data_IF_439404634119
#
_entry.id   IF_439404634119
#
_cell.length_a   1.000
_cell.length_b   1.000
_cell.length_c   1.000
_cell.angle_alpha   90.00
_cell.angle_beta   90.00
_cell.angle_gamma   90.00
#
_symmetry.space_group_name_H-M   'P 1'
#
loop_
_entity.id
_entity.type
_entity.pdbx_description
1 polymer ?
#
# COMPACT_ATOMS: atom_id res chain seq x y z
N UNK A 1 -4.75 -6.07 -12.13
CA UNK A 1 -4.36 -6.20 -10.36
C UNK A 1 -2.93 -5.33 -10.06
N UNK A 2 -3.03 -4.84 -8.95
CA UNK A 2 -1.94 -4.06 -8.39
C UNK A 2 -2.06 -4.85 -6.81
N UNK A 3 -0.46 -4.68 -6.38
CA UNK A 3 0.58 -4.89 -5.19
C UNK A 3 1.09 -3.97 -5.21
N UNK A 4 0.98 -2.81 -4.13
CA UNK A 4 1.31 -2.20 -3.56
C UNK A 4 1.71 -2.14 -1.93
N UNK A 5 2.87 -2.00 -1.94
CA UNK A 5 3.62 -1.79 -0.35
C UNK A 5 3.62 -0.19 -0.37
N UNK A 6 3.81 0.28 0.66
CA UNK A 6 3.85 1.94 1.10
C UNK A 6 3.06 1.91 2.59
N UNK A 7 4.08 3.18 3.14
CA UNK A 7 3.39 3.55 4.54
C UNK A 7 2.00 4.61 4.72
N UNK A 8 1.65 5.21 3.02
CA UNK A 8 0.87 5.91 2.44
C UNK A 8 -0.27 5.02 1.28
N UNK A 9 -1.37 5.55 1.72
CA UNK A 9 -2.16 5.28 0.65
C UNK A 9 -2.24 5.75 -0.85
N UNK A 10 -2.01 6.70 -0.78
CA UNK A 10 -1.82 7.79 -2.38
C UNK A 10 -2.79 7.76 -2.97
N UNK A 11 -4.12 8.22 -2.28
CA UNK A 11 -5.31 8.28 -2.77
C UNK A 11 -5.91 9.86 -2.70
N UNK A 12 -4.75 10.83 -2.46
CA UNK A 12 -5.73 11.96 -1.80
C UNK A 12 -6.02 12.70 -3.64
N UNK A 13 -7.07 13.66 -3.20
CA UNK A 13 -7.55 13.99 -4.58
C UNK A 13 -6.86 14.68 -4.73
N UNK A 14 -5.89 15.91 -4.28
CA UNK A 14 -5.31 17.16 -4.52
C UNK A 14 -4.11 17.09 -3.68
N UNK A 15 -3.05 17.73 -3.80
CA UNK A 15 -2.18 18.34 -3.48
C UNK A 15 -2.18 19.67 -3.59
N UNK A 16 -2.48 21.00 -2.80
CA UNK A 16 -2.14 22.23 -2.85
C UNK A 16 -3.33 22.75 -3.60
N UNK A 17 -4.11 21.81 -4.22
CA UNK A 17 -4.84 22.74 -5.25
C UNK A 17 -4.76 22.05 -7.14
N UNK A 18 -3.23 21.21 -6.59
CA UNK A 18 -3.02 20.26 -7.66
C UNK A 18 -3.43 19.30 -8.04
N UNK A 19 -3.81 18.47 -9.17
CA UNK A 19 -4.20 16.78 -9.54
C UNK A 19 -3.11 15.42 -9.61
N UNK A 20 -1.91 16.32 -9.98
CA UNK A 20 -0.90 15.52 -10.18
C UNK A 20 0.33 15.38 -9.67
N UNK A 21 0.29 14.86 -8.56
CA UNK A 21 1.73 14.72 -7.36
C UNK A 21 1.48 13.56 -7.06
N UNK A 22 2.43 13.19 -6.37
CA UNK A 22 2.97 11.62 -5.74
C UNK A 22 1.76 11.05 -5.11
N UNK A 23 1.36 11.76 -3.62
CA UNK A 23 0.36 11.05 -3.18
C UNK A 23 -1.58 11.31 -3.83
N UNK A 24 -1.33 11.58 -4.92
CA UNK A 24 -2.43 11.11 -6.06
C UNK A 24 -2.90 10.11 -6.93
N UNK A 25 -1.60 9.29 -7.16
CA UNK A 25 -1.21 8.56 -7.97
C UNK A 25 -2.22 7.38 -8.25
N UNK A 26 -2.58 6.75 -7.29
CA UNK A 26 -3.64 5.82 -7.00
C UNK A 26 -4.89 5.85 -7.38
N UNK A 27 -5.50 7.50 -7.06
CA UNK A 27 -6.51 8.01 -7.24
C UNK A 27 -6.95 8.30 -8.96
N UNK A 28 -6.13 8.73 -9.89
CA UNK A 28 -6.09 8.86 -10.69
C UNK A 28 -6.34 7.55 -12.08
N UNK A 29 -5.55 6.52 -11.19
CA UNK A 29 -5.30 5.36 -11.72
C UNK A 29 -6.89 4.66 -11.71
N UNK A 30 -7.45 4.71 -10.80
CA UNK A 30 -9.22 4.55 -10.69
C UNK A 30 -9.69 5.32 -11.29
N UNK A 31 -9.54 6.99 -11.46
CA UNK A 31 -10.80 7.20 -12.19
C UNK A 31 -10.47 7.25 -13.91
N UNK A 32 -9.22 6.76 -14.05
CA UNK A 32 -9.54 6.44 -15.19
C UNK A 32 -9.07 4.97 -15.80
N UNK A 33 -10.15 4.24 -14.98
CA UNK A 33 -10.35 2.57 -15.34
C UNK A 33 -9.06 1.60 -15.60
N UNK A 34 -7.98 2.24 -15.00
CA UNK A 34 -6.47 1.60 -15.33
C UNK A 34 -6.02 0.44 -14.20
N UNK A 35 -6.77 0.33 -13.14
CA UNK A 35 -6.79 -0.68 -12.14
C UNK A 35 -8.05 -1.50 -12.25
N UNK A 36 -8.10 -2.98 -12.08
CA UNK A 36 -9.21 -3.81 -11.51
C UNK A 36 -8.75 -3.34 -9.86
N UNK A 37 -10.15 -3.15 -9.43
CA UNK A 37 -10.05 -2.42 -8.23
C UNK A 37 -10.25 -3.79 -7.54
N UNK A 38 -11.08 -4.50 -8.03
CA UNK A 38 -11.49 -6.45 -7.22
C UNK A 38 -9.85 -6.73 -6.90
N UNK A 39 -8.99 -6.73 -7.44
CA UNK A 39 -7.29 -7.09 -7.55
C UNK A 39 -6.41 -5.98 -6.40
N UNK A 40 -6.87 -5.22 -6.27
CA UNK A 40 -5.66 -4.72 -5.62
C UNK A 40 -5.86 -4.90 -4.09
N UNK A 41 -4.66 -4.72 -3.50
CA UNK A 41 -4.08 -4.91 -1.93
C UNK A 41 -2.84 -3.47 -1.55
N UNK A 42 -3.22 -3.00 -0.59
CA UNK A 42 -2.18 -2.42 -0.32
C UNK A 42 -1.77 -2.96 0.73
N UNK A 43 -0.34 -2.87 1.47
CA UNK A 43 0.52 -3.25 2.49
C UNK A 43 1.04 -2.34 3.44
N UNK A 44 0.54 -2.24 4.19
CA UNK A 44 1.86 -1.03 5.54
C UNK A 44 1.06 0.05 5.83
N UNK A 45 0.03 0.86 5.50
CA UNK A 45 -0.55 1.61 6.00
C UNK A 45 -0.39 1.79 7.34
N UNK A 46 -0.36 3.45 7.64
CA UNK A 46 -0.14 3.62 9.40
C UNK A 46 0.30 5.13 9.50
N UNK A 47 0.34 5.39 10.70
CA UNK A 47 0.83 6.97 10.84
C UNK A 47 -0.39 7.80 11.25
N UNK A 48 -0.46 8.94 11.29
CA UNK A 48 -1.90 9.99 11.80
C UNK A 48 -2.64 10.27 10.06
N UNK A 49 -3.68 10.29 10.20
CA UNK A 49 -4.50 10.84 9.20
C UNK A 49 -5.58 11.95 9.65
N UNK A 50 -5.76 12.28 8.58
CA UNK A 50 -6.95 13.76 8.73
C UNK A 50 -8.31 13.41 9.56
N UNK A 51 -8.55 12.29 8.61
CA UNK A 51 -10.35 11.32 9.09
C UNK A 51 -9.82 9.84 8.85
N UNK A 52 -11.22 9.15 9.46
CA UNK A 52 -10.80 7.53 9.15
C UNK A 52 -11.39 7.34 8.01
N UNK A 53 -11.97 8.50 6.77
CA UNK A 53 -11.98 7.97 5.13
C UNK A 53 -10.84 7.89 4.84
N UNK A 54 -9.64 8.56 4.82
CA UNK A 54 -8.40 8.46 4.16
C UNK A 54 -7.91 6.80 3.92
N UNK A 55 -8.44 5.59 4.98
CA UNK A 55 -8.46 4.53 4.60
C UNK A 55 -9.61 4.17 4.16
N UNK A 56 -10.63 4.11 4.58
CA UNK A 56 -12.16 3.97 3.94
C UNK A 56 -12.51 4.00 2.76
N UNK A 57 -11.97 5.16 1.63
CA UNK A 57 -12.03 5.36 0.49
C UNK A 57 -11.31 3.99 -0.47
N UNK A 58 -10.21 3.37 0.07
CA UNK A 58 -9.93 2.55 -0.84
C UNK A 58 -10.78 1.03 -0.46
N UNK A 59 -10.95 0.92 0.87
CA UNK A 59 -12.35 0.21 1.12
C UNK A 59 -13.66 0.14 0.60
N UNK A 60 -13.74 1.66 -0.32
CA UNK A 60 -14.76 1.23 -0.63
C UNK A 60 -14.74 0.99 -2.13
N UNK A 61 -13.81 1.23 -2.76
CA UNK A 61 -13.34 0.75 -4.04
C UNK A 61 -12.99 -0.47 -4.34
N UNK A 62 -13.44 -1.40 -3.30
CA UNK A 62 -12.97 -2.77 -3.39
C UNK A 62 -11.55 -3.03 -2.76
N UNK A 63 -10.29 -2.54 -2.97
CA UNK A 63 -9.12 -2.75 -2.21
C UNK A 63 -9.20 -3.35 -0.98
N UNK A 64 -8.06 -4.59 -0.52
CA UNK A 64 -7.37 -5.01 0.46
C UNK A 64 -6.76 -4.10 0.76
N UNK A 65 -7.07 -3.35 2.40
CA UNK A 65 -5.95 -2.46 2.95
C UNK A 65 -5.19 -3.47 4.14
N UNK A 66 -4.19 -3.52 4.46
CA UNK A 66 -3.10 -4.19 5.74
C UNK A 66 -2.81 -3.06 5.81
N UNK A 67 -3.08 -2.86 7.56
CA UNK A 67 -2.26 -2.24 8.23
C UNK A 67 -1.15 -2.55 8.75
N UNK A 68 -0.09 -1.35 9.42
CA UNK A 68 1.36 -2.10 9.63
C UNK A 68 0.82 -3.14 11.01
N UNK A 69 -0.07 -2.81 12.18
CA UNK A 69 -0.06 -3.73 12.96
C UNK A 69 -0.75 -4.47 12.88
N UNK A 70 -1.43 -5.43 11.77
CA UNK A 70 -1.93 -6.59 11.25
C UNK A 70 -0.26 -6.84 10.48
N UNK A 71 0.79 -6.86 10.84
CA UNK A 71 1.74 -6.87 10.33
C UNK A 71 2.97 -7.43 11.40
N UNK A 72 2.93 -6.79 12.58
CA UNK A 72 3.54 -7.10 13.59
C UNK A 72 3.51 -8.54 14.37
N UNK A 73 4.81 -8.84 15.24
CA UNK A 73 5.35 -9.91 15.95
C UNK A 73 4.72 -10.85 15.00
N UNK A 74 4.81 -10.97 13.57
CA UNK A 74 4.68 -12.53 12.82
C UNK A 74 5.17 -12.20 11.06
N UNK A 75 5.54 -13.62 10.86
CA UNK A 75 6.01 -14.00 9.34
C UNK A 75 4.54 -13.82 8.63
N UNK A 76 4.80 -12.73 7.09
CA UNK A 76 3.56 -12.60 6.01
C UNK A 76 3.63 -13.72 5.11
N UNK A 77 4.48 -15.08 5.18
CA UNK A 77 4.23 -15.73 4.78
C UNK A 77 2.95 -16.30 4.61
N UNK A 78 1.95 -16.50 5.60
CA UNK A 78 0.64 -17.04 5.16
C UNK A 78 -0.24 -15.68 4.85
N UNK A 79 -0.15 -14.33 5.07
CA UNK A 79 -0.85 -13.25 4.33
C UNK A 79 -0.75 -13.24 2.92
N UNK A 80 0.59 -13.62 2.27
CA UNK A 80 1.21 -13.73 0.85
C UNK A 80 0.28 -14.85 -0.19
N UNK A 81 -0.61 -16.00 0.59
CA UNK A 81 -1.14 -16.93 0.37
C UNK A 81 -2.60 -16.14 -0.10
N UNK A 82 -3.10 -15.60 0.95
CA UNK A 82 -4.20 -14.84 0.53
C UNK A 82 -4.14 -13.52 -0.36
N UNK A 83 -2.91 -12.94 -0.54
CA UNK A 83 -2.47 -12.00 -1.54
C UNK A 83 -2.62 -12.22 -2.92
N UNK A 84 -2.28 -13.39 -2.85
CA UNK A 84 -2.08 -14.34 -4.91
C UNK A 84 -3.65 -14.53 -5.02
N UNK A 85 -4.33 -15.32 -4.33
CA UNK A 85 -5.73 -15.67 -4.24
C UNK A 85 -6.69 -14.44 -4.26
N UNK A 86 -6.10 -13.16 -3.88
CA UNK A 86 -7.11 -11.94 -4.31
C UNK A 86 -6.85 -11.46 -5.57
N UNK A 87 -5.59 -11.38 -5.92
CA UNK A 87 -4.82 -10.67 -6.90
C UNK A 87 -4.54 -11.59 -8.28
N UNK A 88 -5.06 -12.77 -8.18
CA UNK A 88 -5.15 -13.75 -8.96
C UNK A 88 -5.68 -13.58 -10.56
N UNK A 89 -5.45 -14.69 -11.49
CA UNK A 89 -6.72 -14.13 -12.19
C UNK A 89 -6.48 -13.96 -13.48
N UNK A 90 -5.28 -13.13 -13.63
CA UNK A 90 -4.91 -12.20 -14.81
C UNK A 90 -3.67 -11.34 -14.78
N UNK A 91 -3.38 -9.92 -15.33
CA UNK A 91 -2.09 -9.30 -15.35
C UNK A 91 -2.17 -8.55 -14.14
N UNK A 92 -0.53 -8.62 -13.09
CA UNK A 92 -0.81 -7.72 -11.41
C UNK A 92 0.28 -6.75 -12.04
N UNK A 93 1.02 -5.91 -12.02
CA UNK A 93 1.72 -4.90 -11.15
C UNK A 93 1.91 -4.81 -9.48
N UNK A 94 3.65 -4.49 -9.56
CA UNK A 94 3.70 -4.58 -8.37
C UNK A 94 4.65 -3.07 -8.29
N UNK A 95 3.89 -2.57 -7.26
CA UNK A 95 4.53 -1.15 -7.13
C UNK A 95 5.48 -1.33 -5.49
N UNK A 96 6.57 -0.74 -5.26
CA UNK A 96 7.24 -0.68 -3.54
C UNK A 96 7.83 0.47 -3.48
N UNK A 97 7.37 0.68 -2.14
CA UNK A 97 7.75 2.16 -1.97
C UNK A 97 8.96 2.13 -0.79
N UNK A 98 9.91 2.63 -0.48
CA UNK A 98 10.79 2.21 0.46
C UNK A 98 10.67 2.64 1.60
N UNK A 99 9.43 3.79 1.88
CA UNK A 99 8.85 4.19 3.27
C UNK A 99 8.22 3.56 4.16
N UNK A 100 7.83 2.32 3.08
CA UNK A 100 6.96 1.32 3.73
C UNK A 100 7.69 0.17 4.61
N UNK A 101 9.45 0.55 4.68
CA UNK A 101 10.37 -0.29 5.44
C UNK A 101 10.47 0.95 6.50
N UNK A 102 10.96 0.07 7.56
CA UNK A 102 11.21 0.96 9.17
C UNK A 102 12.20 1.99 8.90
N UNK A 103 12.12 3.24 9.20
CA UNK A 103 13.86 4.20 8.76
C UNK A 103 14.54 3.57 9.54
N UNK A 104 14.66 2.52 10.66
CA UNK A 104 15.99 1.73 11.18
C UNK A 104 16.50 1.41 9.70
N UNK A 105 16.07 0.50 9.17
CA UNK A 105 16.68 0.22 8.08
C UNK A 105 17.04 1.07 5.91
N UNK A 106 15.50 2.01 6.30
CA UNK A 106 15.74 2.59 5.13
C UNK A 106 15.61 4.25 5.96
N UNK A 107 16.50 4.62 6.09
CA UNK A 107 16.22 6.13 6.59
C UNK A 107 16.42 7.37 5.51
N UNK A 108 17.14 7.07 4.12
CA UNK A 108 16.64 8.06 3.23
C UNK A 108 16.07 8.17 2.48
N UNK A 109 14.62 8.54 2.66
CA UNK A 109 13.34 8.35 2.08
C UNK A 109 12.38 10.01 2.20
N UNK A 110 11.66 10.35 1.05
CA UNK A 110 11.33 11.74 1.44
C UNK A 110 10.26 12.21 2.57
N UNK A 111 9.63 10.95 3.24
CA UNK A 111 8.05 10.67 4.07
C UNK A 111 8.26 9.54 5.29
N UNK A 112 9.50 9.88 5.93
CA UNK A 112 9.56 8.19 6.69
C UNK A 112 8.58 8.42 7.73
N UNK A 113 7.76 7.21 7.78
CA UNK A 113 7.44 7.31 8.80
C UNK A 113 7.03 5.61 10.10
N UNK A 114 7.68 5.81 11.20
CA UNK A 114 8.31 5.07 12.20
C UNK A 114 7.51 3.58 12.08
N UNK A 115 7.29 2.39 12.94
CA UNK A 115 7.22 1.68 13.46
C UNK A 115 6.66 0.43 12.00
N UNK A 116 7.42 0.51 10.99
CA UNK A 116 6.95 -0.25 9.37
C UNK A 116 7.56 -1.58 9.42
N UNK A 117 7.46 -1.75 8.13
CA UNK A 117 7.79 -3.27 7.97
C UNK A 117 9.69 -3.29 8.06
N UNK A 118 10.20 -5.05 8.41
CA UNK A 118 11.14 -5.10 8.63
C UNK A 118 12.15 -5.82 7.61
N UNK A 119 13.48 -5.89 6.41
CA UNK A 119 13.41 -6.04 5.78
C UNK A 119 13.66 -7.43 5.82
N UNK A 120 13.18 -8.25 6.71
CA UNK A 120 12.67 -9.76 6.72
C UNK A 120 11.55 -9.87 5.67
N UNK A 121 10.32 -8.95 6.58
CA UNK A 121 9.00 -9.22 5.98
C UNK A 121 8.62 -8.73 4.26
N UNK A 122 9.98 -7.86 3.87
CA UNK A 122 10.04 -7.36 2.85
C UNK A 122 10.30 -8.20 1.40
N UNK A 123 11.24 -9.24 2.19
CA UNK A 123 11.75 -10.25 1.76
C UNK A 123 10.69 -11.49 1.35
N UNK A 124 9.98 -12.05 2.68
CA UNK A 124 9.08 -12.71 2.52
C UNK A 124 7.69 -12.47 1.59
N UNK A 125 7.22 -10.99 1.36
CA UNK A 125 6.29 -10.33 0.44
C UNK A 125 7.40 -10.65 -1.10
N UNK A 126 8.51 -9.95 -1.20
CA UNK A 126 8.46 -10.02 -2.24
C UNK A 126 9.04 -11.53 -3.33
N UNK A 127 9.12 -12.69 -2.11
CA UNK A 127 9.24 -14.16 -2.46
C UNK A 127 8.38 -15.07 -2.73
N UNK A 128 7.37 -14.36 -2.08
CA UNK A 128 5.38 -15.11 -2.08
C UNK A 128 4.66 -14.66 -3.29
#
# INVERSE_FOLDING_TARGET
>A
GLVHIDAHADVNDHMFGEKIAHGTTFRRAVEEGLLDCDRVVQIGLRAQGYTAEDFNWSRKQGFRVVQAEECWHKSLAPLMAEVREKVGGGPVYLSFDIDGIDPAWAPGTGTPEIGGLTTIQAIEIIRG
#
